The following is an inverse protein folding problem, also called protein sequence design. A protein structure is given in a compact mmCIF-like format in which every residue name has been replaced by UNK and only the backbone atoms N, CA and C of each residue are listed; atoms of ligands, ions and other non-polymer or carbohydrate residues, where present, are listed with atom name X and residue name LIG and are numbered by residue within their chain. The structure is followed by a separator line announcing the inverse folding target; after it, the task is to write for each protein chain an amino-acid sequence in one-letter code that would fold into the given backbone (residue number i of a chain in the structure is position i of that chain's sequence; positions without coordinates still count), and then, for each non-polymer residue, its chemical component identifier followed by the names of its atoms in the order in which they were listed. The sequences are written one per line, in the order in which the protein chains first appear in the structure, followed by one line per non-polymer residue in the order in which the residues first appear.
data_IF_044284262764
#
_entry.id   IF_044284262764
#
_cell.length_a   1.000
_cell.length_b   1.000
_cell.length_c   1.000
_cell.angle_alpha   90.00
_cell.angle_beta   90.00
_cell.angle_gamma   90.00
#
_symmetry.space_group_name_H-M   'P 1'
#
loop_
_entity.id
_entity.type
_entity.pdbx_description
1 polymer ?
#
# COMPACT_ATOMS: atom_id res chain seq x y z
N UNK A 1 16.15 -13.24 -1.24
CA UNK A 1 17.48 -12.63 -1.84
C UNK A 1 19.23 -12.65 -1.16
N UNK A 2 19.97 -12.48 -1.57
CA UNK A 2 21.53 -13.24 -0.91
C UNK A 2 21.93 -11.81 -1.09
N UNK A 3 22.83 -11.81 0.22
CA UNK A 3 24.40 -10.41 0.05
C UNK A 3 25.04 -11.35 -1.06
N UNK A 4 25.44 -9.43 -1.74
CA UNK A 4 26.94 -9.34 -2.57
C UNK A 4 27.47 -8.94 -2.23
N UNK A 5 28.63 -8.88 -2.67
CA UNK A 5 29.92 -8.06 -2.65
C UNK A 5 29.90 -7.25 -3.71
N UNK A 6 29.77 -5.49 -3.88
CA UNK A 6 29.48 -4.93 -4.73
C UNK A 6 30.66 -5.19 -6.18
N UNK A 7 32.24 -5.49 -5.23
CA UNK A 7 33.08 -5.10 -6.20
C UNK A 7 33.28 -6.41 -7.14
N UNK A 8 32.73 -7.60 -6.57
CA UNK A 8 32.64 -8.71 -7.28
C UNK A 8 31.23 -8.30 -8.52
N UNK A 9 30.03 -7.96 -8.09
CA UNK A 9 29.36 -7.51 -9.41
C UNK A 9 30.20 -6.55 -10.42
N UNK A 10 30.95 -5.79 -10.12
CA UNK A 10 31.65 -4.80 -11.14
C UNK A 10 32.25 -5.73 -11.79
N UNK A 11 33.66 -6.39 -10.75
CA UNK A 11 34.72 -7.60 -11.93
C UNK A 11 33.50 -8.58 -12.96
N UNK A 12 32.74 -8.81 -12.39
CA UNK A 12 31.77 -9.76 -13.27
C UNK A 12 31.08 -9.16 -14.35
N UNK A 13 30.37 -7.85 -14.17
CA UNK A 13 29.98 -7.37 -15.74
C UNK A 13 31.26 -6.70 -16.11
N UNK A 14 33.03 -6.15 -15.90
CA UNK A 14 33.81 -6.10 -16.47
C UNK A 14 34.16 -7.44 -17.37
N UNK A 15 34.28 -8.17 -16.98
CA UNK A 15 34.83 -9.83 -17.28
C UNK A 15 33.38 -10.26 -18.25
N UNK A 16 32.49 -10.90 -17.90
CA UNK A 16 31.34 -11.24 -18.44
C UNK A 16 30.47 -10.14 -19.43
N UNK A 17 30.49 -9.26 -19.48
CA UNK A 17 29.89 -8.30 -20.34
C UNK A 17 28.77 -8.64 -19.75
N UNK A 18 27.43 -7.90 -20.87
CA UNK A 18 25.72 -8.13 -20.60
C UNK A 18 25.23 -9.48 -21.41
N UNK A 19 26.20 -10.50 -21.69
CA UNK A 19 26.21 -12.21 -21.83
C UNK A 19 25.29 -12.73 -20.64
N UNK A 20 25.01 -13.93 -21.56
CA UNK A 20 23.94 -14.69 -20.26
C UNK A 20 24.62 -15.22 -19.02
N UNK A 21 25.57 -15.28 -18.86
CA UNK A 21 26.74 -15.30 -18.35
C UNK A 21 26.23 -14.48 -16.79
N UNK A 22 26.16 -13.42 -17.08
CA UNK A 22 26.15 -12.14 -16.08
C UNK A 22 24.92 -12.62 -15.15
N UNK A 23 23.78 -12.28 -16.19
CA UNK A 23 22.22 -12.39 -16.00
C UNK A 23 22.47 -13.64 -14.58
N UNK A 24 23.40 -15.02 -15.36
CA UNK A 24 22.79 -15.87 -14.35
C UNK A 24 23.79 -16.03 -13.19
N UNK A 25 24.99 -15.12 -13.17
CA UNK A 25 25.49 -14.98 -11.66
C UNK A 25 24.61 -13.95 -11.07
N UNK A 26 23.96 -13.22 -11.42
CA UNK A 26 23.14 -11.89 -10.85
C UNK A 26 21.97 -12.64 -9.68
N UNK A 27 21.31 -13.77 -10.44
CA UNK A 27 19.88 -14.34 -10.42
C UNK A 27 20.31 -15.11 -9.64
N UNK A 28 21.43 -15.57 -9.56
CA UNK A 28 22.42 -16.57 -8.11
C UNK A 28 21.76 -16.05 -6.83
N UNK A 29 21.88 -14.50 -6.36
CA UNK A 29 21.55 -14.12 -5.57
C UNK A 29 20.06 -13.30 -5.79
N UNK A 30 19.87 -13.39 -6.13
CA UNK A 30 18.23 -13.10 -6.58
C UNK A 30 17.99 -11.65 -7.17
N UNK A 31 19.39 -11.09 -7.60
CA UNK A 31 19.41 -9.61 -8.54
C UNK A 31 18.92 -9.87 -9.93
N UNK A 32 17.98 -8.84 -9.86
CA UNK A 32 17.16 -8.56 -10.79
C UNK A 32 17.81 -7.29 -11.93
N UNK A 33 16.90 -7.03 -12.36
CA UNK A 33 16.89 -5.39 -13.54
C UNK A 33 18.04 -4.38 -12.43
N UNK A 34 19.35 -4.16 -13.21
CA UNK A 34 19.93 -3.15 -12.30
C UNK A 34 21.10 -2.03 -13.29
N UNK A 35 21.09 -0.98 -13.24
CA UNK A 35 21.85 -0.19 -14.14
C UNK A 35 23.47 -0.13 -14.00
N UNK A 36 24.05 -1.24 -14.55
CA UNK A 36 25.48 -1.70 -14.32
C UNK A 36 26.37 -0.62 -14.20
N UNK A 37 26.28 0.22 -15.33
CA UNK A 37 27.28 1.21 -15.42
C UNK A 37 27.16 2.70 -14.36
N UNK A 38 26.17 3.02 -13.26
CA UNK A 38 25.47 3.97 -12.77
C UNK A 38 26.26 3.26 -11.52
N UNK A 39 26.20 1.82 -11.17
CA UNK A 39 26.62 0.85 -10.35
C UNK A 39 28.38 1.21 -9.94
N UNK A 40 28.16 1.07 -11.20
CA UNK A 40 29.84 0.78 -11.64
C UNK A 40 30.56 1.88 -10.97
N UNK A 41 30.04 3.32 -11.49
CA UNK A 41 30.61 4.36 -11.03
C UNK A 41 30.59 4.70 -9.59
N UNK A 42 29.90 4.55 -9.21
CA UNK A 42 29.18 4.30 -7.79
C UNK A 42 30.15 4.04 -7.10
N UNK A 43 30.61 2.69 -7.38
CA UNK A 43 31.41 1.72 -6.49
C UNK A 43 33.06 2.42 -6.35
N UNK A 44 33.57 2.69 -7.77
CA UNK A 44 34.46 3.35 -8.40
C UNK A 44 34.69 4.66 -7.41
N UNK A 45 33.48 5.31 -7.02
CA UNK A 45 33.71 6.67 -5.86
C UNK A 45 33.98 6.43 -4.51
N UNK A 46 33.11 4.92 -4.25
CA UNK A 46 33.46 4.43 -2.89
C UNK A 46 34.88 3.93 -2.75
N UNK A 47 35.35 3.44 -3.42
CA UNK A 47 36.86 2.63 -3.60
C UNK A 47 38.00 3.97 -3.24
N UNK A 48 37.90 4.99 -3.99
CA UNK A 48 38.57 5.93 -3.52
C UNK A 48 38.36 6.54 -2.24
N UNK A 49 37.71 6.11 -1.79
CA UNK A 49 37.13 6.57 -0.33
C UNK A 49 37.69 5.75 1.03
N UNK A 50 37.79 4.47 0.33
CA UNK A 50 37.81 3.38 1.89
C UNK A 50 39.01 2.71 1.81
N UNK A 51 39.77 2.00 2.98
CA UNK A 51 41.08 1.25 2.94
C UNK A 51 40.56 0.17 2.76
N UNK A 52 39.99 -1.02 2.72
CA UNK A 52 39.77 -2.43 3.09
C UNK A 52 38.43 -1.95 1.77
N UNK A 53 38.48 -3.68 0.86
CA UNK A 53 36.90 -3.99 0.62
C UNK A 53 36.21 -4.45 1.37
N UNK A 54 36.57 -4.70 2.81
CA UNK A 54 35.33 -5.43 3.82
C UNK A 54 34.33 -4.13 3.61
N UNK A 55 34.26 -3.16 3.22
CA UNK A 55 32.84 -1.43 3.09
C UNK A 55 32.37 -2.35 1.81
N UNK A 56 32.81 -2.81 0.88
CA UNK A 56 31.57 -3.62 -0.29
C UNK A 56 31.28 -5.22 0.01
N UNK A 57 31.16 -5.53 1.25
CA UNK A 57 30.65 -6.18 1.75
C UNK A 57 28.87 -6.22 1.99
N UNK A 58 28.30 -7.17 1.92
CA UNK A 58 26.88 -7.35 3.16
C UNK A 58 25.71 -6.61 1.88
N UNK A 59 26.14 -6.65 0.40
CA UNK A 59 24.59 -5.84 0.24
C UNK A 59 23.68 -6.17 -0.45
N UNK A 60 22.57 -5.85 -0.39
CA UNK A 60 20.93 -6.69 -0.97
C UNK A 60 20.82 -5.53 -2.64
N UNK A 61 21.27 -6.04 -3.43
CA UNK A 61 20.94 -5.18 -4.76
C UNK A 61 19.52 -5.12 -6.06
N UNK A 62 18.99 -4.23 -5.76
CA UNK A 62 17.30 -4.82 -5.91
C UNK A 62 16.37 -5.09 -5.17
N UNK A 63 16.79 -4.32 -4.20
CA UNK A 63 15.77 -5.82 -3.21
C UNK A 63 14.56 -4.88 -3.47
N UNK A 64 13.31 -5.59 -3.17
CA UNK A 64 11.94 -5.31 -3.49
C UNK A 64 11.33 -6.00 -2.08
N UNK A 65 10.61 -5.38 -1.59
CA UNK A 65 9.84 -5.34 -0.41
C UNK A 65 8.58 -6.19 -0.98
N UNK A 66 8.39 -7.62 -0.31
CA UNK A 66 7.32 -8.21 -0.73
C UNK A 66 5.99 -7.89 -0.48
N UNK A 67 5.07 -8.05 -1.70
CA UNK A 67 3.90 -7.41 -1.65
C UNK A 67 3.90 -6.04 -2.16
N UNK A 68 4.27 -4.95 -1.31
CA UNK A 68 4.83 -4.03 -1.40
C UNK A 68 5.02 -3.19 -2.75
N UNK A 69 5.96 -3.93 -3.40
CA UNK A 69 6.59 -3.43 -4.60
C UNK A 69 7.76 -2.68 -4.36
N UNK A 70 8.12 -2.14 -3.58
CA UNK A 70 8.77 -0.85 -3.01
C UNK A 70 10.06 -1.42 -3.21
N UNK A 71 11.38 -1.42 -4.18
CA UNK A 71 12.56 -1.49 -4.63
C UNK A 71 13.28 -0.62 -3.83
N UNK A 72 14.64 -0.75 -3.51
CA UNK A 72 15.85 -0.60 -2.99
C UNK A 72 17.08 -0.86 -3.89
N UNK A 73 17.52 0.29 -4.62
CA UNK A 73 18.73 0.16 -5.68
C UNK A 73 19.99 -0.38 -4.80
N UNK A 74 20.29 0.08 -3.66
CA UNK A 74 21.60 -0.42 -3.22
C UNK A 74 20.70 -0.36 -1.62
N UNK A 75 21.09 -1.50 -1.21
CA UNK A 75 20.63 -1.48 0.65
C UNK A 75 21.83 -2.14 1.22
N UNK A 76 22.28 -1.66 2.58
CA UNK A 76 23.18 -2.47 2.92
C UNK A 76 22.77 -2.31 4.95
N UNK A 77 22.39 -3.47 5.32
CA UNK A 77 22.01 -3.57 6.78
C UNK A 77 23.09 -3.95 8.11
N UNK A 78 23.45 -3.28 8.87
CA UNK A 78 23.88 -3.57 9.98
C UNK A 78 23.25 -3.74 11.05
N UNK A 79 23.82 -4.33 12.32
CA UNK A 79 23.50 -4.34 13.71
C UNK A 79 22.62 -3.27 14.42
N UNK A 80 23.40 -1.85 14.17
CA UNK A 80 22.65 -0.64 14.69
C UNK A 80 22.04 0.56 13.67
N UNK A 81 22.71 0.10 12.33
CA UNK A 81 21.92 1.37 11.24
C UNK A 81 21.96 0.27 9.97
N UNK A 82 21.27 1.18 9.25
CA UNK A 82 20.93 1.05 7.53
C UNK A 82 21.20 1.84 6.86
N UNK A 83 22.06 1.64 5.69
CA UNK A 83 22.23 2.29 4.49
C UNK A 83 22.13 1.98 3.05
N UNK A 84 21.04 2.81 2.61
CA UNK A 84 20.08 3.15 1.56
C UNK A 84 20.62 4.27 0.66
N UNK A 85 21.03 3.64 -0.49
CA UNK A 85 21.77 3.99 -2.16
C UNK A 85 21.01 3.92 -3.16
N UNK A 86 19.95 5.01 -3.81
CA UNK A 86 19.37 5.19 -4.81
C UNK A 86 20.52 5.72 -6.15
N UNK A 87 20.45 5.08 -6.83
CA UNK A 87 21.49 5.29 -8.59
C UNK A 87 20.21 6.51 -9.33
N UNK A 88 20.42 7.06 -9.69
CA UNK A 88 19.92 7.42 -10.99
C UNK A 88 20.91 8.19 -11.78
N UNK A 89 20.52 7.98 -13.38
CA UNK A 89 21.86 8.20 -14.41
C UNK A 89 21.54 9.97 -14.66
N UNK A 90 20.23 10.49 -14.20
CA UNK A 90 20.45 12.01 -14.66
C UNK A 90 19.51 12.60 -13.23
N UNK A 91 19.75 14.19 -13.05
CA UNK A 91 19.00 14.63 -11.63
C UNK A 91 17.34 14.49 -12.26
N UNK A 92 16.75 14.52 -11.47
CA UNK A 92 15.34 14.89 -11.52
C UNK A 92 14.65 15.97 -11.20
N UNK A 93 14.07 15.63 -10.21
CA UNK A 93 13.80 17.31 -9.42
C UNK A 93 14.01 17.13 -7.75
N UNK A 94 14.41 17.89 -7.08
CA UNK A 94 14.44 18.06 -5.46
C UNK A 94 13.31 17.74 -4.93
N UNK A 95 12.11 17.66 -5.38
CA UNK A 95 11.11 17.01 -4.96
C UNK A 95 10.85 16.04 -4.71
N UNK A 96 11.21 15.09 -6.19
CA UNK A 96 10.96 13.73 -6.39
C UNK A 96 12.02 12.88 -5.73
N UNK A 97 13.29 13.17 -5.58
CA UNK A 97 14.00 12.60 -4.83
C UNK A 97 14.14 12.95 -3.60
N UNK A 98 13.77 14.07 -3.14
CA UNK A 98 13.22 13.88 -1.64
C UNK A 98 12.30 13.09 -0.82
N UNK A 99 10.85 13.04 -2.27
CA UNK A 99 10.28 12.04 -1.97
C UNK A 99 10.37 10.92 -1.82
N UNK A 100 11.21 10.35 -3.10
CA UNK A 100 11.69 8.93 -2.50
C UNK A 100 12.57 8.37 -1.59
N UNK A 101 13.37 9.20 -1.03
CA UNK A 101 14.17 9.17 0.29
C UNK A 101 13.44 9.25 1.27
N UNK A 102 12.17 10.06 1.47
CA UNK A 102 11.45 9.42 2.99
C UNK A 102 10.30 8.86 3.03
N UNK A 103 10.51 8.20 1.17
CA UNK A 103 9.54 6.90 1.26
C UNK A 103 10.38 5.59 1.84
N UNK A 104 12.09 5.90 1.20
CA UNK A 104 12.68 3.98 1.82
C UNK A 104 12.71 4.84 3.28
N UNK A 105 13.07 5.85 3.91
CA UNK A 105 13.30 6.23 5.66
C UNK A 105 11.84 6.12 6.16
N UNK A 106 10.48 5.48 5.35
CA UNK A 106 9.66 4.95 6.39
C UNK A 106 9.62 3.59 6.57
N UNK A 107 10.23 3.17 5.25
CA UNK A 107 9.88 1.87 5.22
C UNK A 107 10.91 1.11 5.32
N UNK A 108 11.97 1.74 5.67
CA UNK A 108 13.52 0.98 6.67
C UNK A 108 12.95 1.40 8.06
N UNK A 109 12.47 2.41 8.63
CA UNK A 109 11.82 2.68 9.60
C UNK A 109 11.22 1.35 10.82
N UNK A 110 10.97 0.53 10.59
CA UNK A 110 10.65 -0.61 10.71
C UNK A 110 11.30 -1.46 11.55
N UNK A 111 13.29 -1.50 11.31
CA UNK A 111 13.96 -2.41 11.59
C UNK A 111 13.70 -1.43 12.79
N UNK A 112 13.87 -0.45 13.31
CA UNK A 112 14.07 0.23 14.59
C UNK A 112 15.74 1.12 14.99
N UNK A 113 16.50 1.00 13.50
CA UNK A 113 17.88 1.02 13.62
C UNK A 113 18.06 2.99 12.87
N UNK A 114 19.12 3.14 12.95
CA UNK A 114 19.52 4.71 12.56
C UNK A 114 19.82 4.15 10.63
N UNK A 115 18.86 4.97 10.21
CA UNK A 115 18.67 5.09 9.08
C UNK A 115 19.36 6.35 7.76
N UNK A 116 20.25 5.78 7.14
CA UNK A 116 20.63 7.06 6.51
C UNK A 116 20.67 6.54 4.91
N UNK A 117 20.14 7.47 4.01
CA UNK A 117 19.52 7.85 3.07
C UNK A 117 20.29 8.35 1.84
N UNK A 118 20.93 8.05 1.00
CA UNK A 118 21.28 8.71 -0.24
C UNK A 118 20.71 8.44 -1.71
N UNK A 119 21.03 9.63 -2.38
CA UNK A 119 20.63 9.15 -4.09
C UNK A 119 21.93 9.90 -4.77
N UNK A 120 22.72 9.13 -5.64
CA UNK A 120 24.13 8.99 -6.47
C UNK A 120 23.53 9.67 -7.88
N UNK A 121 23.47 10.44 -8.33
CA UNK A 121 23.57 11.13 -9.16
C UNK A 121 24.71 11.00 -10.72
N UNK A 122 24.82 10.02 -11.06
CA UNK A 122 26.26 9.53 -12.05
C UNK A 122 26.72 10.69 -13.14
N UNK A 123 25.73 11.36 -14.11
CA UNK A 123 26.07 12.54 -15.26
C UNK A 123 26.43 13.69 -14.07
N UNK A 124 26.01 13.95 -12.98
CA UNK A 124 26.06 14.91 -12.58
C UNK A 124 27.77 15.19 -11.52
N UNK A 125 27.90 13.83 -11.22
CA UNK A 125 28.61 13.10 -10.37
C UNK A 125 28.83 13.69 -9.00
N UNK A 126 27.38 13.40 -8.40
CA UNK A 126 26.57 14.42 -7.33
C UNK A 126 26.15 13.10 -6.18
N UNK A 127 26.62 13.58 -5.13
CA UNK A 127 25.93 12.75 -3.77
C UNK A 127 24.50 13.61 -3.07
N UNK A 128 23.45 13.17 -2.67
CA UNK A 128 22.59 13.76 -1.78
C UNK A 128 22.61 12.58 -1.29
N UNK A 129 22.16 13.35 0.35
CA UNK A 129 21.53 12.47 1.59
C UNK A 129 20.03 12.97 1.94
N UNK A 130 19.27 12.42 2.78
CA UNK A 130 18.58 12.98 3.72
C UNK A 130 18.73 13.32 5.02
N UNK A 131 18.51 14.57 5.08
CA UNK A 131 19.06 15.05 7.08
C UNK A 131 17.70 15.71 7.08
N UNK A 132 17.26 15.55 8.42
CA UNK A 132 16.41 16.85 8.71
C UNK A 132 14.83 16.82 7.89
N UNK A 133 14.67 15.86 7.07
CA UNK A 133 13.61 15.65 6.00
C UNK A 133 13.76 16.50 4.53
N UNK A 134 15.08 17.23 4.73
CA UNK A 134 15.28 18.01 3.67
C UNK A 134 16.75 17.31 2.76
N UNK A 135 16.76 17.34 1.16
CA UNK A 135 17.66 16.82 1.19
C UNK A 135 18.86 18.36 0.76
N UNK A 136 19.98 17.73 1.17
CA UNK A 136 21.20 18.37 1.14
C UNK A 136 22.34 17.41 0.20
N UNK A 137 23.74 18.10 0.20
CA UNK A 137 24.54 17.73 -0.77
C UNK A 137 25.26 16.72 0.59
N UNK A 138 26.16 15.88 -0.08
CA UNK A 138 26.87 14.97 0.65
C UNK A 138 28.22 14.47 0.12
N UNK A 139 29.16 14.01 0.42
CA UNK A 139 30.66 13.13 0.09
C UNK A 139 30.04 12.14 0.17
N UNK A 140 31.52 11.53 -0.82
CA UNK A 140 31.93 9.86 -0.77
C UNK A 140 32.48 9.63 0.58
N UNK A 141 33.02 10.81 0.77
CA UNK A 141 33.78 10.34 2.33
C UNK A 141 32.88 10.37 3.60
N UNK A 142 32.17 10.93 3.48
CA UNK A 142 30.94 11.07 4.40
C UNK A 142 30.46 9.50 4.71
N UNK A 143 29.78 8.88 2.71
CA UNK A 143 29.22 7.66 2.93
C UNK A 143 30.71 6.47 3.36
N UNK A 144 31.50 7.04 2.97
CA UNK A 144 32.68 5.51 3.63
C UNK A 144 32.74 5.56 4.80
N UNK A 145 32.90 6.74 5.93
CA UNK A 145 33.10 6.88 7.17
C UNK A 145 31.96 6.33 7.65
N UNK A 146 30.56 6.31 7.20
CA UNK A 146 29.49 5.31 7.57
C UNK A 146 29.38 4.04 7.19
N UNK A 147 30.23 3.83 6.31
CA UNK A 147 30.27 2.29 5.60
C UNK A 147 31.45 1.37 6.72
N UNK A 148 32.60 2.34 6.96
CA UNK A 148 33.25 1.69 8.18
C UNK A 148 32.92 1.59 9.45
N UNK A 149 32.17 2.44 9.71
CA UNK A 149 31.75 2.30 11.39
C UNK A 149 30.43 0.98 11.43
N UNK A 150 30.21 0.50 10.02
CA UNK A 150 28.65 -0.34 10.33
C UNK A 150 29.09 -1.67 10.09
N UNK A 151 28.88 -2.17 11.34
CA UNK A 151 28.93 -3.47 11.80
C UNK A 151 27.61 -4.21 11.51
N UNK A 152 28.33 -5.61 10.34
CA UNK A 152 27.17 -5.95 9.44
C UNK A 152 25.98 -7.05 9.84
N UNK A 153 25.29 -7.44 9.98
CA UNK A 153 24.55 -8.31 10.39
C UNK A 153 23.90 -9.48 9.16
N UNK A 154 24.30 -10.80 10.05
CA UNK A 154 24.08 -11.99 8.93
C UNK A 154 22.90 -12.02 9.18
N UNK A 155 21.84 -12.13 8.04
CA UNK A 155 20.76 -11.86 7.74
C UNK A 155 20.61 -13.37 7.21
N UNK A 156 19.58 -14.66 7.57
CA UNK A 156 19.10 -15.65 6.66
C UNK A 156 18.35 -15.14 5.85
N UNK A 157 17.35 -14.17 6.02
CA UNK A 157 16.17 -13.67 4.99
C UNK A 157 15.75 -12.45 5.43
N UNK A 158 16.44 -11.96 4.31
CA UNK A 158 15.73 -10.24 4.31
C UNK A 158 14.19 -10.05 4.44
N UNK A 159 13.58 -10.68 3.27
CA UNK A 159 11.94 -10.61 3.32
C UNK A 159 11.35 -10.86 4.54
N UNK A 160 11.76 -11.75 5.66
CA UNK A 160 11.33 -11.49 6.73
C UNK A 160 11.69 -10.45 7.82
N UNK A 161 12.49 -9.52 7.20
CA UNK A 161 12.54 -8.43 7.92
C UNK A 161 11.74 -7.56 7.66
N UNK A 162 11.08 -7.89 6.60
CA UNK A 162 10.17 -6.69 5.92
C UNK A 162 8.67 -7.38 5.44
N UNK A 163 8.05 -7.94 6.71
CA UNK A 163 6.60 -8.33 6.89
C UNK A 163 5.75 -7.19 6.14
N UNK A 164 4.88 -7.44 5.24
CA UNK A 164 3.72 -6.07 4.62
C UNK A 164 3.04 -5.40 5.56
N UNK A 165 2.60 -6.91 6.61
CA UNK A 165 1.80 -6.36 7.74
C UNK A 165 2.01 -4.86 8.73
N UNK A 166 3.36 -4.74 8.64
CA UNK A 166 3.81 -3.71 9.37
C UNK A 166 4.40 -2.24 8.82
N UNK A 167 3.57 -2.34 7.79
CA UNK A 167 3.30 -0.68 6.81
C UNK A 167 2.11 -0.85 6.86
N UNK A 168 1.06 -1.33 7.03
CA UNK A 168 -0.59 -1.55 6.90
C UNK A 168 -0.65 -0.39 8.03
N UNK A 169 -1.41 1.08 7.63
CA UNK A 169 -1.85 1.85 8.11
C UNK A 169 -3.60 2.09 7.27
N UNK A 170 -4.60 1.90 7.98
CA UNK A 170 -5.86 2.05 8.23
C UNK A 170 -6.51 3.23 8.45
N UNK A 171 -7.03 3.91 7.81
CA UNK A 171 -7.59 5.49 8.22
C UNK A 171 -8.72 4.93 9.41
N UNK A 172 -8.90 4.06 9.61
CA UNK A 172 -9.89 3.85 10.40
C UNK A 172 -9.26 2.97 12.10
N UNK A 173 -8.21 2.38 12.15
CA UNK A 173 -7.61 1.69 12.77
C UNK A 173 -6.53 2.64 13.54
N UNK A 174 -5.51 3.31 12.59
CA UNK A 174 -4.53 4.39 12.17
C UNK A 174 -4.41 5.47 12.16
N UNK A 175 -6.09 5.73 12.73
CA UNK A 175 -6.85 7.70 12.06
C UNK A 175 -5.29 8.04 12.42
N UNK A 176 -4.54 8.43 13.63
CA UNK A 176 -3.62 9.40 13.44
C UNK A 176 -2.23 9.41 12.68
N UNK A 177 -1.82 8.08 12.25
CA UNK A 177 -1.01 8.04 11.33
C UNK A 177 -1.59 8.92 9.77
N UNK A 178 -2.59 8.51 9.70
CA UNK A 178 -3.53 8.96 8.31
C UNK A 178 -3.61 10.36 8.27
N UNK A 179 -3.78 10.58 9.75
CA UNK A 179 -4.15 12.10 9.48
C UNK A 179 -2.48 12.80 9.16
N UNK A 180 -1.80 12.25 9.66
CA UNK A 180 -0.28 13.10 9.66
C UNK A 180 0.19 12.58 8.60
N UNK A 181 0.07 11.90 7.97
CA UNK A 181 0.53 11.22 6.34
C UNK A 181 1.56 9.83 6.73
N UNK A 182 1.32 9.46 7.67
CA UNK A 182 2.24 9.17 8.01
C UNK A 182 2.63 7.22 7.28
N UNK A 183 1.95 7.17 6.01
CA UNK A 183 1.99 5.99 5.14
C UNK A 183 2.45 6.36 4.24
N UNK A 184 2.58 5.34 2.84
CA UNK A 184 2.70 5.36 1.21
C UNK A 184 1.52 4.58 0.75
N UNK A 185 1.12 4.70 -0.47
CA UNK A 185 0.66 4.33 -0.97
C UNK A 185 1.17 3.55 -2.39
N UNK A 186 1.07 2.52 -2.70
CA UNK A 186 1.96 1.30 -4.00
C UNK A 186 1.53 2.04 -4.85
N UNK A 187 2.76 1.69 -6.07
CA UNK A 187 2.71 2.86 -7.40
C UNK A 187 1.51 1.73 -8.09
N UNK A 188 0.92 1.06 -7.65
CA UNK A 188 -0.33 0.91 -8.79
C UNK A 188 -1.70 2.11 -8.21
N UNK A 189 -1.72 2.11 -6.65
CA UNK A 189 -2.42 3.06 -6.16
C UNK A 189 -1.64 4.64 -6.62
N UNK A 190 -0.64 4.93 -6.49
CA UNK A 190 -0.44 6.28 -6.98
C UNK A 190 -0.40 6.34 -8.28
N UNK A 191 -0.60 5.38 -9.05
CA UNK A 191 -0.83 5.86 -10.60
C UNK A 191 -2.54 6.17 -10.86
N UNK A 192 -3.30 5.44 -9.79
CA UNK A 192 -5.16 5.01 -9.69
C UNK A 192 -5.23 6.70 -9.03
N UNK A 193 -4.82 7.44 -8.03
CA UNK A 193 -5.00 8.28 -7.62
C UNK A 193 -4.59 9.57 -8.49
N UNK A 194 -3.77 9.57 -9.07
CA UNK A 194 -3.28 10.65 -9.65
C UNK A 194 -4.10 10.49 -11.07
N UNK A 195 -4.29 9.38 -11.66
CA UNK A 195 -5.54 9.66 -12.87
C UNK A 195 -6.68 10.57 -12.25
N UNK A 196 -7.34 10.06 -11.20
CA UNK A 196 -8.75 10.36 -10.80
C UNK A 196 -8.66 12.04 -10.63
N UNK A 197 -6.99 11.89 -9.38
CA UNK A 197 -7.37 13.68 -9.18
C UNK A 197 -7.14 14.20 -10.23
N UNK A 198 -6.40 14.01 -11.30
CA UNK A 198 -6.14 15.35 -12.61
C UNK A 198 -7.09 15.37 -13.39
N UNK A 199 -8.54 14.01 -13.82
CA UNK A 199 -9.51 14.09 -14.47
C UNK A 199 -10.57 15.31 -13.40
N UNK A 200 -10.03 15.51 -11.96
CA UNK A 200 -11.24 16.10 -11.18
C UNK A 200 -10.80 17.46 -11.36
N UNK A 201 -9.40 17.55 -11.15
CA UNK A 201 -8.86 18.90 -11.38
C UNK A 201 -8.76 19.68 -12.95
N UNK A 202 -8.63 18.93 -13.77
CA UNK A 202 -8.96 19.24 -15.36
C UNK A 202 -10.22 19.20 -15.79
N UNK A 203 -11.21 18.89 -14.99
CA UNK A 203 -12.98 19.17 -15.00
C UNK A 203 -12.98 18.20 -16.42
N UNK A 204 -12.44 17.42 -16.80
CA UNK A 204 -12.80 16.32 -17.84
C UNK A 204 -14.31 15.83 -18.07
N UNK A 205 -14.60 15.64 -19.58
CA UNK A 205 -15.55 14.56 -19.42
C UNK A 205 -15.99 13.64 -18.55
N UNK A 206 -15.22 12.80 -18.02
CA UNK A 206 -15.30 11.41 -17.22
C UNK A 206 -15.84 11.19 -16.14
N UNK A 207 -16.75 11.46 -15.60
CA UNK A 207 -17.17 11.59 -14.77
C UNK A 207 -17.31 9.61 -13.51
N UNK A 208 -17.23 8.87 -14.38
CA UNK A 208 -16.89 7.81 -13.14
C UNK A 208 -16.14 6.54 -13.30
N UNK A 209 -15.71 6.92 -11.96
CA UNK A 209 -14.16 5.89 -11.56
C UNK A 209 -14.90 4.47 -11.09
N UNK A 210 -14.06 3.37 -11.81
CA UNK A 210 -14.82 2.23 -10.76
C UNK A 210 -13.23 1.43 -10.05
N UNK A 211 -13.07 1.04 -9.02
CA UNK A 211 -11.89 0.72 -7.96
C UNK A 211 -12.23 -0.53 -7.67
N UNK A 212 -11.58 -1.48 -8.58
CA UNK A 212 -12.02 -2.78 -7.63
C UNK A 212 -11.44 -3.48 -7.41
N UNK A 213 -10.98 -4.04 -6.21
CA UNK A 213 -9.78 -5.31 -5.70
C UNK A 213 -10.30 -5.68 -4.60
N UNK A 214 -9.83 -7.18 -4.24
CA UNK A 214 -9.99 -7.93 -3.49
C UNK A 214 -10.05 -7.56 -1.44
N UNK A 215 -9.99 -8.23 -1.12
CA UNK A 215 -9.89 -7.67 0.56
C UNK A 215 -8.58 -7.89 0.42
N UNK A 216 -8.11 -6.59 1.98
CA UNK A 216 -6.71 -6.31 1.82
C UNK A 216 -5.80 -5.56 0.67
N UNK A 217 -6.16 -5.14 -0.39
CA UNK A 217 -5.64 -4.59 -1.41
C UNK A 217 -4.98 -2.95 -1.25
N UNK A 218 -6.59 -2.30 0.33
CA UNK A 218 -5.34 -0.85 0.39
C UNK A 218 -6.75 -0.30 -0.41
N UNK A 219 -7.63 -0.72 -0.49
CA UNK A 219 -9.16 0.18 -1.61
C UNK A 219 -9.48 1.61 -0.82
N UNK A 220 -9.91 1.52 0.36
CA UNK A 220 -10.19 2.26 1.41
C UNK A 220 -9.46 2.96 1.63
N UNK A 221 -8.13 2.56 2.57
CA UNK A 221 -6.97 3.92 2.22
C UNK A 221 -6.79 4.72 0.69
N UNK A 222 -6.59 4.37 -0.45
CA UNK A 222 -6.41 5.07 -1.47
C UNK A 222 -7.99 6.27 -2.05
N UNK A 223 -8.81 5.37 -1.70
CA UNK A 223 -10.08 6.29 -1.96
C UNK A 223 -10.33 7.48 -1.01
N UNK A 224 -9.66 7.29 0.59
CA UNK A 224 -9.98 8.16 1.59
C UNK A 224 -8.72 8.94 1.54
N UNK A 225 -7.38 8.86 0.91
CA UNK A 225 -6.21 9.57 0.47
C UNK A 225 -6.48 10.14 -0.81
N UNK A 226 -7.37 9.79 -1.90
CA UNK A 226 -7.78 10.70 -2.90
C UNK A 226 -8.62 11.72 -2.20
N UNK A 227 -9.56 11.33 -1.30
CA UNK A 227 -10.77 12.48 -0.99
C UNK A 227 -9.69 14.03 -0.13
N UNK A 228 -9.08 13.35 1.03
CA UNK A 228 -8.26 14.24 1.21
C UNK A 228 -7.38 15.52 0.43
N UNK A 229 -6.71 14.64 -0.50
CA UNK A 229 -5.67 15.32 -1.31
C UNK A 229 -6.42 16.56 -2.19
N UNK A 230 -8.33 15.96 -2.38
CA UNK A 230 -8.74 16.82 -3.12
C UNK A 230 -9.23 17.88 -2.31
N UNK A 231 -9.98 17.51 -1.11
CA UNK A 231 -10.16 18.55 -0.06
C UNK A 231 -9.21 19.59 -0.06
N UNK A 232 -7.75 18.91 0.04
CA UNK A 232 -7.11 19.92 0.81
C UNK A 232 -6.27 20.84 -0.86
N UNK A 233 -6.45 20.62 -1.89
CA UNK A 233 -7.15 21.28 -2.80
C UNK A 233 -8.43 21.93 -3.59
N UNK A 234 -8.87 22.32 -2.39
CA UNK A 234 -10.20 23.18 -2.52
C UNK A 234 -11.38 22.30 -2.73
N UNK A 235 -11.26 21.07 -3.35
CA UNK A 235 -12.43 20.41 -3.62
C UNK A 235 -13.37 20.11 -2.90
N UNK A 236 -14.90 20.21 -3.28
CA UNK A 236 -15.55 19.85 -1.90
C UNK A 236 -15.80 18.59 -2.18
N UNK A 237 -15.07 17.58 -1.05
CA UNK A 237 -15.42 15.90 -1.85
C UNK A 237 -16.66 15.28 -0.43
N UNK A 238 -17.30 14.50 -1.29
CA UNK A 238 -18.49 13.88 -0.20
C UNK A 238 -17.75 12.26 -0.16
N UNK A 239 -17.11 11.44 1.05
CA UNK A 239 -17.49 10.18 0.86
C UNK A 239 -18.72 9.51 1.72
N UNK A 240 -19.33 8.62 1.03
CA UNK A 240 -20.64 7.92 1.44
C UNK A 240 -20.02 6.66 1.85
N UNK A 241 -19.89 6.00 2.91
CA UNK A 241 -19.61 4.53 3.15
C UNK A 241 -20.60 3.69 3.00
N UNK A 242 -21.22 2.53 2.06
CA UNK A 242 -21.90 1.69 2.49
C UNK A 242 -22.05 0.59 3.29
N UNK A 243 -22.26 1.80 4.54
CA UNK A 243 -22.42 0.73 6.31
C UNK A 243 -22.61 1.62 7.20
N UNK A 244 -22.21 1.21 8.26
CA UNK A 244 -22.18 2.20 9.55
C UNK A 244 -20.72 2.68 9.93
N UNK A 245 -20.67 4.11 10.29
CA UNK A 245 -19.46 4.32 10.38
C UNK A 245 -19.10 4.11 11.98
N UNK A 246 -17.66 3.57 11.77
CA UNK A 246 -17.03 3.22 12.80
C UNK A 246 -16.02 4.67 13.94
N UNK A 247 -15.33 4.32 14.82
CA UNK A 247 -15.01 5.22 15.65
C UNK A 247 -13.79 5.79 14.62
N UNK A 248 -13.00 5.82 14.01
CA UNK A 248 -11.83 5.98 13.28
C UNK A 248 -12.94 6.60 11.96
N UNK A 249 -13.89 6.79 11.13
CA UNK A 249 -14.95 7.52 10.80
C UNK A 249 -15.06 8.58 11.24
N UNK A 250 -15.86 8.38 11.95
CA UNK A 250 -16.16 9.62 13.20
C UNK A 250 -15.68 10.64 13.56
N UNK A 251 -13.79 10.11 14.31
CA UNK A 251 -13.08 11.24 14.13
C UNK A 251 -12.22 11.64 13.05
N UNK A 252 -12.55 11.34 11.97
CA UNK A 252 -12.12 12.37 10.98
C UNK A 252 -13.12 13.08 10.55
N UNK A 253 -14.18 13.11 10.79
CA UNK A 253 -15.34 14.32 10.74
C UNK A 253 -14.97 14.70 11.35
N UNK A 254 -15.14 15.16 13.26
CA UNK A 254 -15.15 15.91 14.06
C UNK A 254 -13.55 16.57 13.85
N UNK A 255 -12.77 16.02 13.21
CA UNK A 255 -11.19 17.01 13.04
C UNK A 255 -11.49 17.48 11.33
N UNK A 256 -13.01 17.28 10.76
CA UNK A 256 -12.89 18.16 9.36
C UNK A 256 -12.19 17.77 8.61
N UNK A 257 -11.18 16.28 8.59
CA UNK A 257 -10.09 15.92 7.53
C UNK A 257 -11.10 15.56 6.38
N UNK A 258 -12.18 14.73 6.69
CA UNK A 258 -13.46 14.27 5.21
C UNK A 258 -14.60 14.92 6.03
N UNK A 259 -15.53 14.79 4.76
CA UNK A 259 -17.02 14.30 4.95
C UNK A 259 -17.55 13.28 4.28
N UNK A 260 -17.46 12.19 5.62
CA UNK A 260 -18.30 11.47 5.46
C UNK A 260 -19.28 10.96 6.22
N UNK A 261 -20.74 10.24 5.62
CA UNK A 261 -21.60 9.81 5.94
C UNK A 261 -22.10 8.26 5.06
N UNK A 262 -22.65 7.35 6.64
CA UNK A 262 -23.73 6.45 6.16
C UNK A 262 -23.86 6.38 5.02
N UNK A 263 -24.17 5.45 4.19
CA UNK A 263 -25.42 5.44 3.28
C UNK A 263 -26.52 5.61 3.13
N UNK A 264 -27.27 5.21 4.77
CA UNK A 264 -28.41 5.08 4.99
C UNK A 264 -29.32 6.78 5.21
N UNK A 265 -28.07 7.36 5.19
CA UNK A 265 -28.57 9.44 5.30
C UNK A 265 -28.78 9.59 3.52
N UNK A 266 -28.74 8.80 2.78
CA UNK A 266 -28.89 9.22 1.39
C UNK A 266 -30.28 8.35 1.09
N UNK A 267 -31.13 9.32 1.54
CA UNK A 267 -32.52 9.00 1.69
C UNK A 267 -33.48 9.51 0.59
N UNK A 268 -34.06 8.49 -0.20
CA UNK A 268 -34.98 8.62 -1.30
C UNK A 268 -36.33 8.65 -1.26
N UNK A 269 -37.22 9.80 -1.04
CA UNK A 269 -38.45 9.84 -0.83
C UNK A 269 -39.44 9.74 -1.89
N UNK A 270 -40.23 8.77 -2.58
CA UNK A 270 -40.72 9.04 -3.78
C UNK A 270 -42.36 9.33 -2.88
N UNK A 271 -42.59 10.98 -3.13
CA UNK A 271 -43.52 11.65 -2.75
C UNK A 271 -44.67 12.03 -4.23
N UNK A 272 -45.61 11.71 -4.50
CA UNK A 272 -46.34 12.11 -5.85
C UNK A 272 -45.78 13.48 -6.28
N UNK A 273 -44.86 13.04 -7.54
CA UNK A 273 -44.36 14.09 -8.53
C UNK A 273 -43.30 14.76 -7.62
N UNK A 274 -42.57 14.69 -6.95
CA UNK A 274 -40.89 14.88 -6.82
C UNK A 274 -40.51 14.29 -5.78
N UNK A 275 -39.20 13.73 -6.26
CA UNK A 275 -38.27 12.89 -5.92
C UNK A 275 -37.10 13.74 -5.29
N UNK A 276 -37.77 13.67 -3.65
CA UNK A 276 -36.43 14.60 -2.54
C UNK A 276 -35.78 13.67 -2.27
N UNK A 277 -34.27 13.72 -2.73
CA UNK A 277 -33.33 13.15 -2.56
C UNK A 277 -31.99 13.79 -1.84
N UNK A 278 -31.36 12.95 -1.51
CA UNK A 278 -29.82 13.79 -1.21
C UNK A 278 -29.62 14.79 -1.86
N UNK A 279 -29.43 16.02 -1.60
CA UNK A 279 -28.59 16.59 -2.00
C UNK A 279 -27.31 16.71 -2.50
N UNK A 280 -26.86 16.81 -3.85
CA UNK A 280 -25.30 16.56 -4.23
C UNK A 280 -25.00 17.92 -5.27
N UNK A 281 -25.27 19.04 -4.80
CA UNK A 281 -25.35 19.99 -6.04
C UNK A 281 -23.84 20.97 -5.41
N UNK A 282 -23.30 20.72 -3.90
CA UNK A 282 -22.84 21.15 -3.39
C UNK A 282 -20.96 20.99 -3.21
N UNK A 283 -21.16 19.12 -3.76
CA UNK A 283 -20.21 18.58 -3.97
C UNK A 283 -19.45 18.63 -5.65
N UNK A 284 -18.57 18.52 -5.75
CA UNK A 284 -17.52 18.08 -6.96
C UNK A 284 -17.03 16.74 -7.49
N UNK A 285 -17.24 16.32 -6.28
CA UNK A 285 -17.05 14.49 -6.33
C UNK A 285 -17.62 14.03 -4.99
N UNK A 286 -18.21 13.04 -5.56
CA UNK A 286 -18.95 11.89 -4.45
C UNK A 286 -17.94 10.36 -4.73
N UNK A 287 -17.39 10.16 -3.37
CA UNK A 287 -16.69 8.92 -3.24
C UNK A 287 -18.09 7.79 -2.79
N UNK A 288 -17.95 6.35 -3.43
CA UNK A 288 -18.65 5.44 -2.60
C UNK A 288 -17.59 3.97 -1.81
N UNK A 289 -17.65 3.89 -1.15
CA UNK A 289 -17.26 2.84 -0.26
C UNK A 289 -17.78 2.14 0.21
N UNK A 290 -17.14 0.77 0.02
CA UNK A 290 -17.92 -0.66 0.29
C UNK A 290 -18.85 -0.92 -1.04
N UNK A 291 -19.07 -0.17 -1.65
CA UNK A 291 -20.04 0.16 -3.09
C UNK A 291 -20.65 -1.11 -3.32
N UNK A 292 -20.19 -2.62 -3.23
CA UNK A 292 -21.17 -3.70 -3.12
C UNK A 292 -22.30 -4.07 -2.06
N UNK A 293 -22.40 -3.38 -1.00
CA UNK A 293 -23.29 -3.37 -0.12
C UNK A 293 -24.30 -2.23 -0.41
N UNK A 294 -24.14 -1.25 -1.57
CA UNK A 294 -25.33 -0.15 -1.66
C UNK A 294 -26.80 -1.38 -2.19
N UNK A 295 -27.49 -0.61 -1.78
CA UNK A 295 -29.35 -0.99 -2.23
C UNK A 295 -29.26 -0.52 -4.09
N UNK A 296 -29.39 -1.18 -4.90
CA UNK A 296 -29.74 -0.72 -6.05
C UNK A 296 -30.81 0.39 -6.30
N UNK A 297 -31.23 0.56 -5.48
CA UNK A 297 -32.61 1.80 -5.70
C UNK A 297 -31.67 3.10 -5.27
N UNK A 298 -30.89 3.16 -4.41
CA UNK A 298 -29.95 4.17 -3.92
C UNK A 298 -29.19 4.46 -5.08
N UNK A 299 -28.31 2.71 -5.46
CA UNK A 299 -27.58 2.90 -6.41
C UNK A 299 -27.64 3.91 -7.58
N UNK A 300 -28.88 3.97 -8.16
CA UNK A 300 -29.25 4.12 -9.62
C UNK A 300 -29.38 6.03 -8.96
N UNK A 301 -30.38 6.12 -8.19
CA UNK A 301 -30.50 7.60 -8.10
C UNK A 301 -29.57 8.33 -7.85
N UNK A 302 -28.18 7.94 -7.05
CA UNK A 302 -26.73 8.44 -6.82
C UNK A 302 -26.16 8.54 -8.33
N UNK A 303 -26.09 7.63 -9.11
CA UNK A 303 -25.97 7.29 -10.32
C UNK A 303 -26.78 8.67 -11.78
N UNK A 304 -27.83 8.88 -11.20
CA UNK A 304 -28.74 9.62 -11.53
C UNK A 304 -28.52 10.98 -11.41
N UNK A 305 -28.62 11.63 -10.41
CA UNK A 305 -28.21 12.70 -9.53
C UNK A 305 -26.61 13.14 -10.29
N UNK A 306 -25.48 12.30 -10.52
CA UNK A 306 -24.43 12.55 -10.50
C UNK A 306 -24.45 12.84 -12.43
N UNK A 307 -24.74 12.10 -13.01
CA UNK A 307 -25.24 12.21 -14.44
C UNK A 307 -26.04 13.87 -14.76
N UNK A 308 -27.14 13.82 -14.24
CA UNK A 308 -27.78 15.20 -14.09
C UNK A 308 -26.82 16.45 -13.63
N UNK A 309 -26.50 16.12 -12.45
CA UNK A 309 -25.48 17.42 -12.19
C UNK A 309 -24.06 17.70 -13.15
N UNK A 310 -23.62 16.46 -13.39
CA UNK A 310 -22.40 16.12 -14.19
C UNK A 310 -21.12 16.51 -12.66
N UNK A 311 -21.54 15.78 -12.09
CA UNK A 311 -20.57 15.31 -11.01
C UNK A 311 -19.73 14.41 -11.40
N UNK A 312 -18.26 14.17 -10.16
CA UNK A 312 -17.70 13.02 -10.91
C UNK A 312 -17.99 12.02 -9.69
N UNK A 313 -18.04 11.05 -9.94
CA UNK A 313 -18.08 9.70 -8.94
C UNK A 313 -17.06 8.56 -9.08
N UNK A 314 -16.65 8.40 -7.71
CA UNK A 314 -15.86 7.34 -7.45
C UNK A 314 -16.77 5.93 -7.05
N UNK A 315 -16.53 4.87 -7.52
CA UNK A 315 -16.94 3.58 -6.76
C UNK A 315 -15.58 2.44 -6.46
N UNK A 316 -15.51 2.14 -5.33
CA UNK A 316 -14.39 1.55 -4.01
C UNK A 316 -15.57 0.32 -4.20
N UNK A 317 -15.36 -1.29 -4.79
CA UNK A 317 -15.81 -2.53 -4.41
C UNK A 317 -15.05 -3.72 -4.32
N UNK A 318 -15.25 -4.24 -3.51
CA UNK A 318 -14.97 -6.15 -3.56
C UNK A 318 -16.43 -6.87 -3.92
N UNK A 319 -16.16 -7.25 -4.80
CA UNK A 319 -17.16 -8.14 -5.74
C UNK A 319 -17.41 -9.43 -5.30
N UNK A 320 -16.30 -10.02 -3.93
CA UNK A 320 -16.56 -11.10 -3.43
C UNK A 320 -17.17 -11.12 -1.90
N UNK A 321 -17.16 -9.89 -1.09
CA UNK A 321 -17.15 -9.59 0.06
C UNK A 321 -18.76 -8.66 0.35
N UNK A 322 -19.31 -9.90 0.44
CA UNK A 322 -20.79 -9.91 0.74
C UNK A 322 -21.20 -10.22 2.12
N UNK A 323 -22.06 -9.65 3.09
CA UNK A 323 -22.15 -9.93 4.06
C UNK A 323 -23.82 -10.44 4.23
N UNK A 324 -24.74 -10.19 3.02
CA UNK A 324 -25.78 -10.65 2.74
C UNK A 324 -26.04 -11.07 1.56
N UNK A 325 -27.12 -12.10 1.03
CA UNK A 325 -27.19 -12.35 0.31
C UNK A 325 -27.96 -12.06 -0.85
N UNK A 326 -28.68 -10.65 -0.46
CA UNK A 326 -28.58 -9.88 -1.51
C UNK A 326 -28.52 -8.82 -2.14
N UNK A 327 -27.09 -8.49 -0.92
CA UNK A 327 -25.71 -7.88 -2.22
C UNK A 327 -25.39 -8.87 -3.13
N UNK A 328 -25.34 -9.88 -2.27
CA UNK A 328 -24.92 -10.99 -4.30
C UNK A 328 -25.81 -10.79 -5.31
N UNK A 329 -27.09 -10.35 -4.92
CA UNK A 329 -28.19 -11.07 -5.78
C UNK A 329 -28.52 -9.83 -6.41
N UNK A 330 -27.78 -8.24 -5.77
CA UNK A 330 -28.05 -7.26 -6.52
C UNK A 330 -27.17 -6.80 -7.46
N UNK A 331 -25.84 -7.70 -8.01
CA UNK A 331 -24.93 -7.78 -8.82
C UNK A 331 -24.39 -6.16 -8.89
N UNK A 332 -23.93 -4.89 -8.44
CA UNK A 332 -23.96 -4.14 -8.22
C UNK A 332 -22.50 -3.62 -9.17
N UNK A 333 -21.83 -4.38 -9.10
CA UNK A 333 -20.90 -4.46 -10.41
C UNK A 333 -21.16 -4.77 -11.80
N UNK A 334 -22.04 -5.67 -12.45
CA UNK A 334 -22.52 -5.41 -13.63
C UNK A 334 -22.98 -4.13 -14.20
N UNK A 335 -24.11 -3.74 -12.82
CA UNK A 335 -25.22 -3.15 -12.57
C UNK A 335 -24.05 -1.38 -13.12
N UNK A 336 -23.18 -1.45 -12.50
CA UNK A 336 -22.69 -0.43 -12.71
C UNK A 336 -21.36 -0.10 -14.36
N UNK A 337 -21.21 -1.23 -14.22
CA UNK A 337 -21.01 -1.63 -16.02
C UNK A 337 -21.92 -1.57 -16.98
N UNK A 338 -22.76 -1.46 -16.69
CA UNK A 338 -24.07 -1.20 -17.61
C UNK A 338 -24.71 0.19 -17.53
N UNK A 339 -24.78 1.04 -16.42
CA UNK A 339 -25.27 2.25 -16.75
C UNK A 339 -24.13 3.21 -16.40
N UNK A 340 -22.77 2.83 -16.28
CA UNK A 340 -21.80 3.99 -16.22
C UNK A 340 -21.03 3.94 -17.43
N UNK A 341 -20.52 4.84 -18.07
CA UNK A 341 -19.02 4.51 -18.90
C UNK A 341 -17.54 4.87 -17.95
N UNK A 342 -17.83 3.92 -16.49
CA UNK A 342 -16.53 3.95 -15.47
C UNK A 342 -15.58 3.92 -16.21
N UNK A 343 -14.54 4.61 -16.40
CA UNK A 343 -12.56 4.28 -15.89
C UNK A 343 -12.83 2.93 -15.29
N UNK A 344 -12.51 1.78 -15.06
CA UNK A 344 -12.06 0.50 -14.17
C UNK A 344 -10.71 0.39 -14.08
N UNK A 345 -10.52 0.41 -12.37
CA UNK A 345 -8.87 0.03 -12.15
C UNK A 345 -8.90 -1.00 -11.62
N UNK A 346 -7.87 -2.22 -11.70
CA UNK A 346 -8.34 -3.35 -10.50
C UNK A 346 -6.73 -3.53 -9.82
N UNK A 347 -7.07 -3.15 -8.50
CA UNK A 347 -5.72 -3.29 -7.80
C UNK A 347 -5.63 -5.23 -7.22
N UNK A 348 -4.82 -5.15 -7.40
CA UNK A 348 -4.09 -6.77 -7.91
C UNK A 348 -3.30 -7.04 -6.36
N UNK A 349 -2.65 -6.42 -5.67
CA UNK A 349 -1.97 -6.59 -4.67
C UNK A 349 -2.59 -6.84 -3.33
N UNK A 350 -2.47 -7.82 -2.80
CA UNK A 350 -2.67 -8.32 -1.31
C UNK A 350 -1.96 -7.66 -0.21
N UNK A 351 -1.92 -6.53 0.70
CA UNK A 351 -1.27 -5.61 1.53
C UNK A 351 -1.42 -6.21 2.72
N UNK A 352 -2.56 -6.58 3.04
CA UNK A 352 -3.10 -6.74 4.78
C UNK A 352 -2.71 -8.09 4.81
N UNK A 353 -2.50 -9.05 4.03
CA UNK A 353 -2.95 -10.44 4.71
C UNK A 353 -1.75 -11.19 4.53
N UNK A 354 -0.95 -11.82 6.05
CA UNK A 354 0.27 -12.69 5.74
C UNK A 354 0.13 -13.98 4.40
N UNK A 355 0.72 -13.87 4.02
CA UNK A 355 0.95 -15.24 3.33
C UNK A 355 0.09 -16.65 3.68
N UNK A 356 0.85 -16.97 4.54
CA UNK A 356 -0.05 -18.34 5.14
C UNK A 356 -1.17 -18.20 5.39
N UNK A 357 -1.68 -16.96 5.85
CA UNK A 357 -3.29 -16.58 6.56
C UNK A 357 -3.66 -16.83 4.57
N UNK A 358 -3.84 -15.57 3.70
CA UNK A 358 -4.22 -15.69 2.46
C UNK A 358 -4.06 -17.08 1.53
N UNK A 359 -3.33 -18.22 1.43
CA UNK A 359 -3.22 -19.52 1.16
C UNK A 359 -4.22 -20.22 2.08
N UNK A 360 -4.37 -19.64 3.02
CA UNK A 360 -5.59 -21.00 4.23
C UNK A 360 -6.85 -20.60 3.90
N UNK A 361 -7.03 -18.94 3.72
CA UNK A 361 -8.24 -18.37 3.47
C UNK A 361 -8.94 -18.72 2.47
N UNK A 362 -7.77 -19.07 1.25
CA UNK A 362 -8.39 -18.69 -0.03
C UNK A 362 -8.11 -20.78 -0.10
N UNK A 363 -7.56 -21.58 0.21
CA UNK A 363 -8.13 -23.07 0.21
C UNK A 363 -9.27 -23.63 1.08
N UNK A 364 -9.99 -22.77 2.04
CA UNK A 364 -11.18 -22.63 2.66
C UNK A 364 -12.34 -22.13 1.67
N UNK A 365 -12.15 -21.27 1.26
CA UNK A 365 -12.79 -20.88 0.05
C UNK A 365 -12.90 -21.40 -0.89
N UNK A 366 -12.19 -20.97 -1.92
CA UNK A 366 -11.82 -21.54 -3.50
C UNK A 366 -11.68 -23.08 -3.65
N UNK A 367 -11.80 -24.00 -2.30
CA UNK A 367 -11.75 -25.72 -2.31
C UNK A 367 -10.13 -25.72 -3.31
N UNK A 368 -9.37 -25.34 -3.33
CA UNK A 368 -8.23 -25.25 -4.21
C UNK A 368 -7.34 -25.72 -3.01
N UNK A 369 -6.88 -27.12 -3.34
CA UNK A 369 -5.37 -27.42 -2.76
C UNK A 369 -4.15 -26.92 -3.05
N UNK A 370 -3.66 -25.57 -3.10
CA UNK A 370 -2.47 -25.30 -3.47
C UNK A 370 -1.45 -25.18 -2.25
N UNK A 371 -1.93 -26.70 -1.78
CA UNK A 371 -0.96 -27.11 -0.97
C UNK A 371 0.66 -27.29 -1.23
N UNK A 372 1.04 -26.10 -1.55
CA UNK A 372 2.88 -25.80 -1.03
C UNK A 372 2.93 -26.11 0.43
N UNK A 373 3.38 -27.06 0.19
CA UNK A 373 4.32 -27.12 1.84
C UNK A 373 4.53 -26.02 2.70
N UNK A 374 3.31 -25.80 3.64
CA UNK A 374 3.28 -24.24 4.33
C UNK A 374 3.49 -24.93 5.77
N UNK A 375 4.43 -24.67 6.31
CA UNK A 375 4.05 -24.86 7.55
C UNK A 375 2.99 -23.21 8.34
N UNK A 376 2.24 -23.85 8.41
CA UNK A 376 0.85 -23.21 9.07
C UNK A 376 1.54 -22.74 10.51
N UNK A 377 2.34 -21.96 10.79
CA UNK A 377 3.04 -21.86 12.34
C UNK A 377 1.63 -20.53 12.59
N UNK A 378 0.84 -19.68 12.02
CA UNK A 378 0.37 -18.33 12.79
C UNK A 378 -1.08 -18.90 12.43
N UNK A 379 -1.40 -20.26 12.01
CA UNK A 379 -2.80 -20.31 11.86
C UNK A 379 -2.90 -21.74 12.98
N UNK A 380 -3.94 -21.48 13.85
CA UNK A 380 -4.30 -22.90 14.96
C UNK A 380 -6.04 -23.41 14.54
N UNK A 381 -6.06 -24.19 14.59
CA UNK A 381 -7.56 -24.86 14.48
C UNK A 381 -7.88 -26.25 15.67
N UNK A 382 -9.03 -25.32 15.85
CA UNK A 382 -9.36 -26.09 17.41
C UNK A 382 -10.47 -26.73 17.24
N UNK A 383 -11.35 -28.01 17.46
CA UNK A 383 -12.41 -28.65 17.34
C UNK A 383 -12.97 -28.72 18.66
N UNK A 384 -14.35 -28.18 18.94
CA UNK A 384 -15.14 -28.42 20.09
C UNK A 384 -16.54 -29.00 19.79
N UNK A 385 -16.13 -30.16 20.73
CA UNK A 385 -17.85 -30.69 20.65
C UNK A 385 -18.97 -30.12 20.53
N UNK A 386 -18.67 -28.86 21.88
CA UNK A 386 -19.75 -28.22 22.55
C UNK A 386 -20.08 -26.54 22.78
N UNK A 387 -20.80 -25.69 22.76
CA UNK A 387 -20.30 -24.38 22.88
C UNK A 387 -20.04 -24.26 24.43
N UNK A 388 -20.18 -24.50 24.97
CA UNK A 388 -19.89 -24.39 26.70
C UNK A 388 -17.98 -24.72 26.27
N UNK A 389 -17.49 -25.39 25.64
CA UNK A 389 -16.19 -25.63 25.84
C UNK A 389 -15.77 -24.79 25.24
N UNK A 390 -16.04 -24.00 23.67
CA UNK A 390 -15.71 -22.83 23.50
C UNK A 390 -16.03 -21.79 24.29
N UNK A 391 -17.01 -21.14 24.67
CA UNK A 391 -16.60 -20.32 25.73
C UNK A 391 -15.75 -19.96 26.83
N UNK A 392 -15.08 -21.42 27.51
CA UNK A 392 -14.29 -21.75 28.62
C UNK A 392 -12.91 -21.23 27.58
N UNK A 393 -13.08 -22.31 26.87
CA UNK A 393 -11.91 -21.77 25.54
C UNK A 393 -11.14 -19.91 25.31
N UNK A 394 -12.31 -19.44 25.21
CA UNK A 394 -12.16 -18.25 24.81
C UNK A 394 -11.92 -17.34 26.11
N UNK A 395 -12.38 -17.41 27.26
CA UNK A 395 -12.59 -17.03 28.52
C UNK A 395 -11.04 -16.57 28.95
N UNK A 396 -9.89 -17.65 28.19
CA UNK A 396 -8.64 -17.75 28.50
C UNK A 396 -8.02 -16.45 27.94
N UNK A 397 -8.47 -15.73 26.89
CA UNK A 397 -8.04 -15.41 25.90
C UNK A 397 -8.27 -13.50 26.59
N UNK A 398 -6.79 -12.30 26.64
CA UNK A 398 -7.44 -11.19 26.98
C UNK A 398 -7.34 -9.91 25.85
N UNK A 399 -8.49 -9.34 26.21
CA UNK A 399 -9.12 -8.54 24.89
C UNK A 399 -8.51 -7.63 25.03
N UNK A 400 -7.28 -7.12 25.22
CA UNK A 400 -6.10 -6.30 25.08
C UNK A 400 -5.31 -7.02 23.82
N UNK A 401 -5.09 -8.19 23.62
CA UNK A 401 -4.08 -9.07 23.10
C UNK A 401 -4.80 -9.99 21.60
N UNK A 402 -6.21 -9.96 22.09
CA UNK A 402 -6.92 -11.02 20.94
C UNK A 402 -8.41 -10.22 20.82
N UNK A 403 -8.88 -10.53 19.65
CA UNK A 403 -10.23 -10.06 18.87
C UNK A 403 -10.89 -11.70 18.62
N UNK A 404 -11.66 -11.76 19.81
CA UNK A 404 -12.78 -12.62 20.01
C UNK A 404 -13.85 -12.32 18.08
N UNK A 405 -13.93 -13.14 17.24
CA UNK A 405 -14.67 -12.85 16.04
C UNK A 405 -16.18 -13.73 15.83
N UNK A 406 -17.46 -13.59 16.45
CA UNK A 406 -18.02 -14.55 16.06
C UNK A 406 -18.94 -14.41 15.21
N UNK A 407 -19.11 -15.30 14.63
CA UNK A 407 -20.19 -15.44 13.30
C UNK A 407 -21.75 -15.51 13.41
N UNK A 408 -22.41 -14.77 13.96
CA UNK A 408 -23.70 -15.17 14.09
C UNK A 408 -24.83 -15.05 13.20
N UNK A 409 -25.62 -15.68 12.57
CA UNK A 409 -26.00 -15.80 11.11
C UNK A 409 -27.56 -14.73 11.28
N UNK A 410 -27.78 -14.60 12.48
CA UNK A 410 -29.37 -13.82 13.41
C UNK A 410 -29.02 -13.20 14.55
N UNK A 411 -30.18 -12.00 14.53
CA UNK A 411 -30.41 -11.23 15.77
C UNK A 411 -31.23 -11.86 16.72
N UNK A 412 -31.02 -13.47 16.68
CA UNK A 412 -31.49 -14.25 17.91
C UNK A 412 -30.76 -15.03 18.70
N UNK A 413 -29.67 -14.70 18.77
CA UNK A 413 -28.92 -15.73 19.51
C UNK A 413 -27.51 -14.84 19.89
N UNK A 414 -27.93 -13.93 20.31
CA UNK A 414 -26.28 -13.06 21.54
C UNK A 414 -26.71 -13.56 22.85
N UNK A 415 -25.70 -14.21 22.94
CA UNK A 415 -25.93 -14.58 24.70
C UNK A 415 -24.84 -13.41 24.99
#
# INVERSE_FOLDING_TARGET
MKEVNLESIIDAYNNFGKEELYNKYLSFFGVRDHEPEDLKSFVDKIRANIASFKELEGYYLGFKIPQISKEFDILRIGKESVINVELKNEFTTEERIKKQLKQNKYYLSILERASFHFTYVTKEDKLYKLENDNLVDASFKELADLLIKQEIEEIENIEKLFEPSNYLVSPFNSTDKFVKKEYFLTGQQEEIKNKIINSVVKKDEQLFFTIKGGAGTGKTLLVYDIARELAEKGEKVLVIHCGQLNEGQQELNEKKILNIIPIKKVKISYKEFDIKGFDFEQYSIVILDETQRVNLSQLKYIIESILELKKKCVFSLDPKQYLKKEEKDNNVEQYLYENTKSVKFELTNNIRTNEELLVFINSIFYNRPDFKKMEYKKVCINYFSNYSLVNDYFSNFNDDEWKIINFTPSKKNIL
#
